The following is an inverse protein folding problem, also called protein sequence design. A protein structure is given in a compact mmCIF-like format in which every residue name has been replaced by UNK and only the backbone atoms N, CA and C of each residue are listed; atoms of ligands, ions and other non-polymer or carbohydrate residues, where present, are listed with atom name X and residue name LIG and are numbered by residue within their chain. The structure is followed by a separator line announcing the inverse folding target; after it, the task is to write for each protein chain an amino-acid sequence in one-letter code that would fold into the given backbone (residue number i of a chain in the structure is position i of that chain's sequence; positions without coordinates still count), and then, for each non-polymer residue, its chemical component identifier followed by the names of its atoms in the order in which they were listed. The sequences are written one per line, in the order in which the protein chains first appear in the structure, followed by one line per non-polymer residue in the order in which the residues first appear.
data_IF_935345097006
#
_entry.id   IF_935345097006
#
_cell.length_a   1.000
_cell.length_b   1.000
_cell.length_c   1.000
_cell.angle_alpha   90.00
_cell.angle_beta   90.00
_cell.angle_gamma   90.00
#
_symmetry.space_group_name_H-M   'P 1'
#
loop_
_entity.id
_entity.type
_entity.pdbx_description
1 polymer ?
#
# COMPACT_ATOMS: atom_id res chain seq x y z
N UNK A 1 -22.13 21.64 -1.57
CA UNK A 1 -22.29 20.75 -1.00
C UNK A 1 -21.95 19.22 -1.52
N UNK A 2 -21.22 19.91 -2.99
CA UNK A 2 -21.04 18.52 -3.97
C UNK A 2 -19.54 17.57 -4.02
N UNK A 3 -18.65 19.11 -3.74
CA UNK A 3 -16.90 18.47 -3.82
C UNK A 3 -16.69 17.34 -2.92
N UNK A 4 -17.34 17.30 -1.90
CA UNK A 4 -16.04 16.29 -0.57
C UNK A 4 -17.31 14.78 -1.36
N UNK A 5 -18.16 15.03 -1.37
CA UNK A 5 -18.62 13.73 -1.34
C UNK A 5 -18.02 12.88 -2.66
N UNK A 6 -17.90 13.81 -4.02
CA UNK A 6 -16.94 13.03 -4.74
C UNK A 6 -15.42 13.26 -4.35
N UNK A 7 -15.03 13.83 -3.76
CA UNK A 7 -13.57 13.37 -3.34
C UNK A 7 -13.51 11.94 -2.27
N UNK A 8 -14.52 12.09 -1.95
CA UNK A 8 -14.70 10.81 -0.89
C UNK A 8 -14.83 9.34 -1.63
N UNK A 9 -15.79 9.56 -2.46
CA UNK A 9 -16.28 8.21 -3.16
C UNK A 9 -14.80 7.81 -4.47
N UNK A 10 -14.21 9.00 -4.60
CA UNK A 10 -12.86 8.48 -5.59
C UNK A 10 -11.81 7.94 -4.71
N UNK A 11 -11.33 8.75 -3.55
CA UNK A 11 -10.54 7.89 -2.30
C UNK A 11 -10.86 6.36 -2.21
N UNK A 12 -12.09 5.94 -1.74
CA UNK A 12 -12.19 4.89 -1.40
C UNK A 12 -12.20 3.91 -2.89
N UNK A 13 -12.35 4.32 -3.80
CA UNK A 13 -12.15 3.41 -5.07
C UNK A 13 -10.40 3.43 -5.35
N UNK A 14 -9.82 4.63 -5.12
CA UNK A 14 -8.53 4.56 -5.14
C UNK A 14 -7.93 3.18 -4.36
N UNK A 15 -8.46 3.58 -2.68
CA UNK A 15 -8.47 2.36 -1.74
C UNK A 15 -8.15 0.90 -2.41
N UNK A 16 -9.34 0.58 -2.92
CA UNK A 16 -9.72 -1.04 -3.51
C UNK A 16 -9.27 -1.09 -4.58
N UNK A 17 -8.45 -0.30 -5.30
CA UNK A 17 -7.51 -0.40 -6.30
C UNK A 17 -6.08 -0.68 -5.78
N UNK A 18 -5.93 -0.33 -4.87
CA UNK A 18 -4.83 -0.78 -4.13
C UNK A 18 -4.77 -1.99 -3.31
N UNK A 19 -5.74 -2.52 -2.80
CA UNK A 19 -5.81 -3.04 -1.86
C UNK A 19 -5.90 -4.55 -3.28
N UNK A 20 -6.58 -4.22 -4.46
CA UNK A 20 -6.84 -5.27 -5.23
C UNK A 20 -5.29 -5.45 -5.94
N UNK A 21 -4.03 -4.34 -6.28
CA UNK A 21 -3.03 -4.52 -6.47
C UNK A 21 -2.45 -5.36 -5.62
N UNK A 22 -2.32 -4.37 -4.11
CA UNK A 22 -1.32 -5.68 -3.52
C UNK A 22 -1.86 -7.33 -3.18
N UNK A 23 -2.78 -7.87 -2.99
CA UNK A 23 -3.39 -9.46 -3.37
C UNK A 23 -2.84 -9.79 -4.70
N UNK A 24 -3.02 -9.03 -5.84
CA UNK A 24 -2.47 -9.80 -7.03
C UNK A 24 -1.17 -10.13 -6.96
N UNK A 25 -0.02 -8.91 -6.16
CA UNK A 25 0.78 -8.61 -6.39
C UNK A 25 1.91 -9.69 -6.05
N UNK A 26 1.34 -9.91 -4.52
CA UNK A 26 1.09 -11.11 -3.54
C UNK A 26 0.95 -12.30 -4.25
N UNK A 27 0.27 -12.91 -4.92
CA UNK A 27 -0.10 -13.57 -5.52
C UNK A 27 1.43 -14.00 -6.69
N UNK A 28 1.43 -13.39 -6.92
CA UNK A 28 2.19 -13.16 -8.33
C UNK A 28 3.68 -13.61 -8.04
N UNK A 29 3.93 -12.49 -6.99
CA UNK A 29 5.56 -13.17 -6.45
C UNK A 29 5.76 -14.12 -5.36
N UNK A 30 4.90 -14.75 -5.15
CA UNK A 30 4.94 -16.00 -4.05
C UNK A 30 5.38 -15.12 -2.82
N UNK A 31 5.18 -14.22 -2.15
CA UNK A 31 4.48 -13.08 -0.83
C UNK A 31 3.69 -13.33 -0.56
N UNK A 32 3.61 -13.23 1.08
CA UNK A 32 2.62 -13.08 1.96
C UNK A 32 2.59 -12.09 2.54
N UNK A 33 1.33 -11.31 3.44
CA UNK A 33 1.48 -10.03 3.86
C UNK A 33 1.50 -10.05 5.66
N UNK A 34 2.50 -9.15 5.77
CA UNK A 34 2.47 -9.79 7.68
C UNK A 34 1.64 -10.20 8.33
N UNK A 35 2.36 -10.81 9.51
CA UNK A 35 1.16 -11.54 10.29
C UNK A 35 0.21 -10.75 10.96
N UNK A 36 0.41 -9.67 11.44
CA UNK A 36 -0.19 -8.36 12.08
C UNK A 36 -0.73 -7.99 10.53
N UNK A 37 -2.28 -8.23 10.12
CA UNK A 37 -3.35 -7.44 9.73
C UNK A 37 -2.99 -5.63 9.10
N UNK A 38 -2.86 -5.33 10.12
CA UNK A 38 -3.06 -3.74 10.38
C UNK A 38 -1.84 -3.06 9.87
N UNK A 39 -0.81 -3.69 10.06
CA UNK A 39 0.84 -3.32 9.81
C UNK A 39 0.28 -3.18 7.44
N UNK A 40 -0.35 -4.30 7.12
CA UNK A 40 -0.51 -4.75 5.79
C UNK A 40 -1.75 -3.70 4.81
N UNK A 41 -3.00 -3.38 6.62
CA UNK A 41 -3.59 -2.26 6.00
C UNK A 41 -3.34 -0.76 6.43
N UNK A 42 -2.05 -0.66 7.01
CA UNK A 42 -1.94 0.88 7.16
C UNK A 42 -0.80 0.74 5.69
N UNK A 43 -0.16 0.21 5.59
CA UNK A 43 0.96 0.37 4.18
C UNK A 43 -0.18 0.64 2.80
N UNK A 44 -1.13 -0.14 2.49
CA UNK A 44 -2.85 -0.14 1.52
C UNK A 44 -2.52 1.10 1.46
N UNK A 45 -3.62 1.58 2.95
CA UNK A 45 -3.45 3.63 2.98
C UNK A 45 -2.31 3.95 2.45
N UNK A 46 -1.56 4.32 2.92
CA UNK A 46 -0.27 4.91 2.95
C UNK A 46 -0.29 5.08 1.20
N UNK A 47 -0.35 3.98 0.49
CA UNK A 47 -0.07 3.81 -0.66
C UNK A 47 -1.29 4.44 -2.07
N UNK A 48 -2.67 4.03 -1.41
CA UNK A 48 -3.67 5.22 -1.70
C UNK A 48 -3.59 6.32 -1.71
N UNK A 49 -3.48 6.76 -0.23
CA UNK A 49 -3.16 8.12 0.09
C UNK A 49 -2.07 9.00 -0.87
N UNK A 50 -0.56 8.46 -1.16
CA UNK A 50 -0.24 8.91 -1.54
C UNK A 50 -0.36 9.15 -3.34
N UNK A 51 -1.41 8.00 -3.75
CA UNK A 51 -1.65 7.82 -5.22
C UNK A 51 -2.54 9.00 -5.38
N UNK A 52 -3.53 9.14 -4.28
CA UNK A 52 -4.85 10.30 -4.56
C UNK A 52 -3.94 11.62 -4.50
N UNK A 53 -2.78 12.17 -3.74
CA UNK A 53 -2.21 12.88 -3.54
C UNK A 53 -0.97 13.45 -4.94
N UNK A 54 -0.18 12.48 -5.27
CA UNK A 54 0.88 12.38 -6.25
C UNK A 54 0.65 12.16 -7.68
N UNK A 55 -0.25 11.18 -7.60
CA UNK A 55 -0.85 10.54 -8.77
C UNK A 55 -0.11 8.80 -9.22
N UNK A 56 0.84 8.93 -8.31
CA UNK A 56 1.37 6.97 -8.07
C UNK A 56 1.69 6.80 -6.15
N UNK A 57 1.68 5.54 -6.68
CA UNK A 57 1.38 4.93 -5.04
C UNK A 57 3.08 4.88 -4.32
N UNK A 58 3.77 5.90 -4.27
CA UNK A 58 5.19 6.07 -3.62
C UNK A 58 5.21 5.61 -2.53
N UNK A 59 6.32 5.08 -1.98
CA UNK A 59 6.23 4.03 -1.06
C UNK A 59 6.03 4.84 0.52
N UNK A 60 4.77 4.40 1.09
CA UNK A 60 4.73 5.73 2.76
C UNK A 60 5.58 5.84 3.32
N UNK A 61 6.42 4.46 3.93
CA UNK A 61 7.90 3.66 4.70
C UNK A 61 8.81 4.43 4.50
N UNK A 62 8.80 5.69 3.83
CA UNK A 62 10.85 6.48 3.84
C UNK A 62 9.97 7.64 3.77
N UNK A 63 10.70 8.48 4.09
CA UNK A 63 11.01 9.95 3.61
C UNK A 63 10.93 10.20 2.61
N UNK A 64 10.89 11.78 2.44
CA UNK A 64 11.48 11.92 1.10
C UNK A 64 12.01 13.86 1.66
N UNK A 65 12.78 14.00 0.58
CA UNK A 65 13.15 15.54 0.49
C UNK A 65 11.83 16.23 -0.24
N UNK A 66 11.67 15.86 -1.67
CA UNK A 66 10.68 16.10 -2.69
C UNK A 66 10.21 15.15 -3.18
N UNK A 67 8.60 15.04 -2.97
CA UNK A 67 7.56 13.65 -3.16
C UNK A 67 7.75 13.76 -4.79
N UNK A 68 7.74 14.73 -5.33
CA UNK A 68 7.23 15.06 -6.75
C UNK A 68 8.12 14.41 -7.71
N UNK A 69 9.88 14.93 -7.53
CA UNK A 69 10.85 14.34 -8.15
C UNK A 69 10.78 13.00 -7.83
N UNK A 70 10.65 12.20 -6.45
CA UNK A 70 10.49 10.79 -6.48
C UNK A 70 9.65 10.29 -7.06
N UNK A 71 8.17 10.50 -7.88
CA UNK A 71 7.66 10.20 -8.38
C UNK A 71 8.04 9.99 -9.80
N UNK A 72 8.47 10.97 -10.12
CA UNK A 72 8.88 11.25 -11.96
C UNK A 72 9.75 10.22 -11.56
N UNK A 73 10.79 10.24 -10.71
CA UNK A 73 12.28 8.99 -10.90
C UNK A 73 11.63 7.55 -10.79
N UNK A 74 10.36 7.53 -10.09
CA UNK A 74 9.29 5.91 -10.16
C UNK A 74 10.34 4.98 -9.24
N UNK A 75 11.47 5.27 -9.12
CA UNK A 75 12.25 4.20 -8.06
C UNK A 75 11.73 3.93 -6.99
N UNK A 76 10.51 4.86 -5.99
CA UNK A 76 10.11 4.00 -5.14
C UNK A 76 8.38 4.18 -5.27
N UNK A 77 8.20 4.07 -6.29
CA UNK A 77 6.92 3.97 -6.77
C UNK A 77 6.32 2.59 -6.46
N UNK A 78 5.46 2.03 -6.00
CA UNK A 78 5.31 0.55 -5.43
C UNK A 78 4.79 -0.04 -6.93
N UNK A 79 5.30 -1.42 -7.42
CA UNK A 79 6.07 -1.95 -6.37
C UNK A 79 7.39 -1.26 -7.10
N UNK A 80 8.59 -0.87 -5.86
CA UNK A 80 9.67 -0.22 -5.98
C UNK A 80 10.89 -1.28 -6.37
N UNK A 81 11.79 -0.51 -6.92
CA UNK A 81 12.76 -1.47 -7.76
C UNK A 81 13.62 -2.35 -6.55
N UNK A 82 13.48 -2.24 -5.21
CA UNK A 82 14.25 -3.66 -4.19
C UNK A 82 13.12 -4.52 -4.60
N UNK A 83 11.82 -4.33 -4.45
CA UNK A 83 10.65 -5.24 -4.52
C UNK A 83 10.60 -5.87 -5.86
N UNK A 84 10.82 -5.31 -7.02
CA UNK A 84 10.88 -5.75 -8.38
C UNK A 84 11.79 -6.80 -8.42
N UNK A 85 13.28 -6.43 -8.15
CA UNK A 85 14.30 -7.22 -8.35
C UNK A 85 14.77 -8.13 -7.44
N UNK A 86 14.91 -7.92 -5.87
CA UNK A 86 14.80 -8.79 -4.80
C UNK A 86 13.80 -9.25 -3.67
N UNK A 87 12.96 -9.18 -4.70
CA UNK A 87 11.41 -9.05 -3.48
C UNK A 87 12.16 -8.34 -1.86
N UNK A 88 12.34 -7.53 -1.87
CA UNK A 88 12.98 -6.63 -0.66
C UNK A 88 11.74 -5.56 -0.34
N UNK A 89 10.86 -5.82 0.55
CA UNK A 89 9.76 -5.39 0.80
C UNK A 89 9.94 -4.60 2.65
N UNK A 90 10.44 -2.88 2.44
CA UNK A 90 10.81 -2.60 3.87
C UNK A 90 9.29 -2.60 4.55
N UNK A 91 8.30 -2.09 3.80
CA UNK A 91 7.02 -1.70 4.18
C UNK A 91 6.24 -3.01 4.70
N UNK A 92 7.04 -4.20 4.62
CA UNK A 92 6.44 -5.53 5.12
C UNK A 92 4.63 -5.86 4.68
N UNK A 93 4.96 -4.97 3.18
CA UNK A 93 3.41 -5.37 2.51
C UNK A 93 3.59 -6.64 2.05
N UNK A 94 4.94 -6.88 0.96
CA UNK A 94 5.25 -8.08 0.41
C UNK A 94 6.79 -9.01 0.81
N UNK A 95 6.17 -9.80 2.10
CA UNK A 95 7.00 -10.74 2.92
C UNK A 95 7.06 -11.91 1.94
N UNK A 96 8.98 -12.45 2.14
CA UNK A 96 9.30 -13.65 1.67
C UNK A 96 8.87 -14.91 2.17
N UNK A 97 8.38 -16.26 2.07
CA UNK A 97 7.27 -17.54 3.38
C UNK A 97 8.82 -17.93 4.29
N UNK A 98 9.77 -17.51 4.13
CA UNK A 98 10.89 -17.30 5.25
C UNK A 98 11.19 -16.32 5.96
N UNK A 99 10.77 -15.57 5.68
CA UNK A 99 10.87 -14.16 7.01
C UNK A 99 9.85 -14.58 8.23
N UNK A 100 10.52 -14.35 9.65
CA UNK A 100 9.41 -14.99 10.97
C UNK A 100 8.39 -13.67 10.87
N UNK A 101 8.19 -12.94 9.95
CA UNK A 101 6.48 -12.13 10.49
C UNK A 101 5.94 -12.26 8.85
N UNK A 102 6.33 -13.12 8.09
CA UNK A 102 5.55 -13.67 6.96
C UNK A 102 3.68 -14.38 7.97
N UNK A 103 3.25 -13.75 7.28
CA UNK A 103 1.73 -14.79 7.53
C UNK A 103 1.78 -15.52 6.62
N UNK A 104 0.59 -16.42 6.39
CA UNK A 104 -0.05 -17.33 5.36
C UNK A 104 -0.90 -16.61 4.41
N UNK A 105 -1.30 -15.13 4.68
CA UNK A 105 -2.56 -14.37 3.87
C UNK A 105 -2.16 -13.93 2.76
N UNK A 106 -2.41 -14.00 1.49
CA UNK A 106 -2.17 -13.00 0.32
C UNK A 106 -3.75 -12.25 -0.09
N UNK A 107 -4.81 -12.12 0.85
CA UNK A 107 -5.50 -11.38 0.91
C UNK A 107 -5.82 -10.70 2.25
N UNK A 108 -6.36 -9.55 1.84
CA UNK A 108 -7.09 -8.72 2.85
C UNK A 108 -8.28 -8.23 3.00
N UNK A 109 -9.32 -8.39 3.92
CA UNK A 109 -10.86 -8.20 3.97
C UNK A 109 -10.83 -6.24 4.16
N UNK A 110 -11.42 -5.64 3.31
CA UNK A 110 -11.62 -4.40 2.99
C UNK A 110 -12.11 -3.47 4.28
N UNK A 111 -12.90 -4.20 5.21
CA UNK A 111 -13.26 -3.90 6.71
C UNK A 111 -11.81 -3.60 7.19
N UNK A 112 -10.79 -4.37 7.39
CA UNK A 112 -9.41 -4.20 7.95
C UNK A 112 -9.00 -2.58 7.49
N UNK A 113 -9.03 -2.45 6.48
CA UNK A 113 -7.97 -1.33 6.10
C UNK A 113 -9.02 0.24 6.17
N UNK A 114 -10.54 -0.10 6.29
CA UNK A 114 -11.13 0.89 6.40
C UNK A 114 -11.30 1.35 8.10
N UNK A 115 -10.85 0.51 8.97
CA UNK A 115 -10.85 0.16 10.19
C UNK A 115 -9.87 1.34 10.71
N UNK A 116 -8.29 1.09 10.01
CA UNK A 116 -7.31 1.49 10.11
C UNK A 116 -6.97 2.98 9.30
N UNK A 117 -7.82 3.10 8.80
CA UNK A 117 -8.14 4.56 7.78
C UNK A 117 -8.82 5.64 9.17
N UNK A 118 -9.72 4.69 9.78
CA UNK A 118 -10.78 5.67 10.23
C UNK A 118 -10.14 6.04 11.65
N UNK A 119 -9.11 4.82 12.54
CA UNK A 119 -7.83 5.28 13.63
C UNK A 119 -7.32 6.21 13.46
N UNK A 120 -6.75 6.64 11.75
CA UNK A 120 -5.92 7.63 11.59
C UNK A 120 -6.43 9.13 11.50
N UNK A 121 -7.70 9.18 11.98
CA UNK A 121 -8.26 10.35 11.23
C UNK A 121 -8.94 10.69 12.81
N UNK A 122 -8.25 10.27 13.98
CA UNK A 122 -8.96 10.38 15.39
C UNK A 122 -7.63 11.28 15.95
#
# INVERSE_FOLDING_TARGET
MTSAKTNKNQSDKTLQAMKNFAEQYAKRTDTFFCLDPSVTAVVIEGLARHKDELGAPLCPCRHYEDKEAEVKASFWNCPCVPMRERKECHCMLFITPDNEFAGEQQDIEMEEIIKVRESMAS
#
